data_IF_314799627888
#
_entry.id   IF_314799627888
#
_cell.length_a   1.000
_cell.length_b   1.000
_cell.length_c   1.000
_cell.angle_alpha   90.00
_cell.angle_beta   90.00
_cell.angle_gamma   90.00
#
_symmetry.space_group_name_H-M   'P 1'
#
loop_
_entity.id
_entity.type
_entity.pdbx_description
1 polymer ?
#
# COMPACT_ATOMS: atom_id res chain seq x y z
N UNK A 1 -1.14 -2.91 -3.21
CA UNK A 1 -1.54 -3.07 -1.75
C UNK A 1 -3.04 -2.03 -1.18
N UNK A 2 -3.96 -2.83 -1.02
CA UNK A 2 -4.95 -2.06 -0.69
C UNK A 2 -5.41 -1.66 0.72
N UNK A 3 -5.33 -0.84 1.28
CA UNK A 3 -4.41 -0.57 2.97
C UNK A 3 -6.29 0.21 3.57
N UNK A 4 -7.16 0.88 2.32
CA UNK A 4 -8.49 1.02 2.73
C UNK A 4 -8.47 2.69 3.09
N UNK A 5 -7.08 3.46 3.17
CA UNK A 5 -6.65 4.44 3.35
C UNK A 5 -6.91 5.47 1.56
N UNK A 6 -7.24 6.67 1.44
CA UNK A 6 -7.67 6.92 1.17
C UNK A 6 -6.59 7.38 -0.45
N UNK A 7 -5.47 6.84 0.23
CA UNK A 7 -3.92 6.77 -0.86
C UNK A 7 -4.70 5.48 -1.30
N UNK A 8 -4.70 4.49 -1.34
CA UNK A 8 -4.52 3.45 -1.30
C UNK A 8 -5.98 3.06 -2.32
N UNK A 9 -7.15 3.80 -1.89
CA UNK A 9 -8.61 3.68 -2.93
C UNK A 9 -8.41 4.17 -3.98
N UNK A 10 -7.26 5.81 -3.75
CA UNK A 10 -7.16 6.74 -5.30
C UNK A 10 -5.98 5.56 -6.60
N UNK A 11 -5.32 4.91 -5.48
CA UNK A 11 -4.48 4.07 -6.17
C UNK A 11 -5.53 3.11 -7.10
N UNK A 12 -6.17 2.28 -6.30
CA UNK A 12 -7.06 1.05 -7.32
C UNK A 12 -7.61 1.91 -8.87
N UNK A 13 -8.55 3.23 -8.21
CA UNK A 13 -8.77 3.59 -9.11
C UNK A 13 -8.05 4.26 -10.27
N UNK A 14 -7.02 4.90 -10.09
CA UNK A 14 -6.09 4.63 -11.27
C UNK A 14 -5.71 4.13 -11.97
N UNK A 15 -4.97 3.00 -11.25
CA UNK A 15 -4.49 1.76 -12.02
C UNK A 15 -5.71 0.75 -12.54
N UNK A 16 -6.93 0.75 -12.19
CA UNK A 16 -8.04 0.06 -12.65
C UNK A 16 -8.34 0.59 -14.10
N UNK A 17 -8.13 2.05 -14.15
CA UNK A 17 -8.82 3.17 -15.00
C UNK A 17 -7.36 2.92 -16.16
N UNK A 18 -6.31 2.78 -15.67
CA UNK A 18 -5.05 3.05 -16.99
C UNK A 18 -4.77 1.55 -17.31
N UNK A 19 -5.50 0.68 -16.16
CA UNK A 19 -5.10 -0.91 -17.11
C UNK A 19 -6.27 -1.16 -18.62
N UNK A 20 -7.40 0.13 -17.99
CA UNK A 20 -8.05 -0.50 -19.79
C UNK A 20 -7.79 0.36 -20.77
N UNK A 21 -7.12 1.06 -20.77
CA UNK A 21 -6.73 2.14 -22.11
C UNK A 21 -4.79 2.18 -22.27
N UNK A 22 -3.92 1.95 -21.44
CA UNK A 22 -2.85 1.92 -21.69
C UNK A 22 -2.07 0.69 -22.78
N UNK A 23 -1.28 1.06 -23.40
CA UNK A 23 -0.46 0.14 -24.19
C UNK A 23 1.16 0.31 -24.04
N UNK A 24 1.67 -0.41 -23.23
CA UNK A 24 1.21 -2.00 -23.96
C UNK A 24 -0.02 -2.19 -22.40
N UNK A 25 -0.72 -3.38 -22.68
CA UNK A 25 -1.39 -3.51 -21.37
C UNK A 25 -1.08 -4.38 -20.08
N UNK A 26 -1.75 -4.01 -18.72
CA UNK A 26 -0.94 -5.05 -17.77
C UNK A 26 -1.94 -4.81 -16.99
N UNK A 27 -1.55 -6.22 -16.53
CA UNK A 27 -2.54 -6.72 -14.54
C UNK A 27 -2.62 -5.98 -13.56
N UNK A 28 -3.52 -6.01 -12.75
CA UNK A 28 -3.56 -5.21 -11.51
C UNK A 28 -4.19 -6.55 -10.93
N UNK A 29 -3.57 -6.61 -9.80
CA UNK A 29 -4.56 -7.74 -8.96
C UNK A 29 -4.40 -6.70 -7.70
N UNK A 30 -5.54 -7.07 -6.58
CA UNK A 30 -5.49 -5.62 -5.56
C UNK A 30 -5.44 -6.45 -4.18
N UNK A 31 -4.65 -6.66 -3.70
CA UNK A 31 -4.14 -7.30 -2.19
C UNK A 31 -4.58 -6.44 -0.87
N UNK A 32 -5.38 -6.72 0.12
CA UNK A 32 -5.85 -6.91 1.19
C UNK A 32 -4.69 -7.24 2.48
N UNK A 33 -4.26 -6.70 3.38
CA UNK A 33 -3.64 -7.95 4.48
C UNK A 33 -4.53 -7.68 5.62
N UNK A 34 -4.97 -8.23 6.03
CA UNK A 34 -5.44 -8.13 7.72
C UNK A 34 -4.14 -8.97 8.54
N UNK A 35 -4.47 -8.09 9.89
CA UNK A 35 -3.37 -8.40 10.64
C UNK A 35 -4.47 -8.90 11.88
N UNK A 36 -4.22 -10.11 12.15
CA UNK A 36 -5.52 -10.80 12.77
C UNK A 36 -5.42 -11.11 14.42
N UNK A 37 -4.31 -10.39 14.73
CA UNK A 37 -3.78 -9.86 16.25
C UNK A 37 -3.67 -8.48 15.99
N UNK A 38 -4.37 -7.79 15.54
CA UNK A 38 -4.72 -6.04 15.56
C UNK A 38 -5.91 -5.95 15.75
N UNK A 39 -6.77 -5.59 16.86
CA UNK A 39 -8.61 -5.38 16.82
C UNK A 39 -8.59 -4.14 15.99
N UNK A 40 -8.60 -4.40 14.97
CA UNK A 40 -9.49 -3.24 14.01
C UNK A 40 -9.98 -4.36 12.64
N UNK A 41 -11.08 -3.86 12.46
CA UNK A 41 -11.76 -4.24 11.20
C UNK A 41 -11.72 -3.38 10.33
N UNK A 42 -11.75 -3.83 8.74
CA UNK A 42 -11.53 -2.94 7.55
C UNK A 42 -13.07 -3.10 7.02
N UNK A 43 -13.71 -2.91 6.01
CA UNK A 43 -15.24 -3.04 5.40
C UNK A 43 -14.54 -3.42 4.59
N UNK A 44 -14.54 -4.86 4.59
CA UNK A 44 -13.77 -5.42 3.32
C UNK A 44 -14.43 -5.72 2.17
N UNK A 45 -16.04 -5.74 2.36
CA UNK A 45 -16.97 -5.48 1.29
C UNK A 45 -17.09 -4.56 0.63
N UNK A 46 -16.89 -3.28 1.42
CA UNK A 46 -16.35 -2.04 0.76
C UNK A 46 -15.19 -1.98 -0.29
N UNK A 47 -14.19 -2.31 0.29
CA UNK A 47 -13.05 -2.79 -0.05
C UNK A 47 -12.93 -3.63 -1.55
N UNK A 48 -13.86 -4.83 -1.69
CA UNK A 48 -13.50 -5.47 -2.65
C UNK A 48 -14.56 -4.62 -3.93
N UNK A 49 -16.31 -4.36 -3.48
CA UNK A 49 -16.33 -3.34 -4.42
C UNK A 49 -15.78 -1.84 -4.88
N UNK A 50 -14.85 -1.72 -4.23
CA UNK A 50 -13.84 -0.67 -5.21
C UNK A 50 -12.77 -1.28 -6.16
N UNK A 51 -12.32 -2.53 -5.96
CA UNK A 51 -11.82 -3.32 -6.70
C UNK A 51 -12.81 -4.06 -7.83
N UNK A 52 -13.89 -4.14 -7.56
CA UNK A 52 -14.85 -4.93 -8.34
C UNK A 52 -15.35 -3.64 -9.59
N UNK A 53 -15.35 -2.37 -9.03
CA UNK A 53 -15.79 -1.09 -9.76
C UNK A 53 -15.17 -1.42 -11.42
N UNK A 54 -13.66 -1.72 -11.29
CA UNK A 54 -12.77 -1.76 -12.13
C UNK A 54 -12.36 -3.08 -12.97
N UNK A 55 -13.09 -4.59 -12.36
CA UNK A 55 -12.99 -5.34 -12.68
C UNK A 55 -11.80 -6.19 -12.66
N UNK A 56 -10.73 -5.89 -11.41
CA UNK A 56 -9.84 -5.97 -10.64
C UNK A 56 -9.88 -7.30 -9.77
N UNK A 57 -9.47 -8.33 -9.86
CA UNK A 57 -9.32 -9.67 -8.58
C UNK A 57 -9.00 -8.73 -7.28
N UNK A 58 -9.93 -9.11 -6.48
CA UNK A 58 -9.71 -8.86 -4.83
C UNK A 58 -9.47 -9.78 -4.07
N UNK A 59 -7.80 -10.01 -3.52
CA UNK A 59 -7.44 -10.61 -2.44
C UNK A 59 -7.23 -10.56 -1.14
N UNK A 60 -7.99 -11.12 -0.14
CA UNK A 60 -7.77 -10.75 1.02
C UNK A 60 -6.49 -11.90 1.79
N UNK A 61 -5.79 -11.76 2.43
CA UNK A 61 -4.75 -12.29 3.27
C UNK A 61 -4.59 -12.14 4.57
N UNK A 62 -4.85 -13.28 5.38
CA UNK A 62 -4.84 -12.60 6.79
C UNK A 62 -3.33 -13.30 7.67
N UNK A 63 -2.69 -12.29 8.35
CA UNK A 63 -1.51 -12.73 8.62
C UNK A 63 -1.13 -12.51 10.05
N UNK A 64 -0.21 -12.97 10.89
CA UNK A 64 -0.08 -12.07 12.41
C UNK A 64 1.17 -11.93 12.19
N UNK A 65 1.69 -11.25 13.60
CA UNK A 65 2.84 -10.90 14.26
C UNK A 65 2.65 -11.38 15.77
N UNK A 66 4.08 -11.73 15.91
CA UNK A 66 4.52 -11.83 17.21
C UNK A 66 4.88 -10.96 18.04
N UNK A 67 4.94 -9.93 18.72
CA UNK A 67 5.56 -8.70 19.19
C UNK A 67 7.13 -9.05 19.95
N UNK A 68 6.65 -10.57 20.84
CA UNK A 68 8.13 -11.04 21.44
C UNK A 68 9.20 -11.95 20.70
N UNK A 69 8.71 -11.64 19.18
CA UNK A 69 9.99 -12.54 18.45
C UNK A 69 11.54 -11.41 18.10
N UNK A 70 11.40 -10.24 18.05
CA UNK A 70 12.00 -9.24 18.19
C UNK A 70 11.81 -7.92 19.14
N UNK A 71 12.32 -8.04 20.64
CA UNK A 71 12.10 -6.92 21.70
C UNK A 71 12.44 -5.92 21.28
N UNK A 72 13.77 -5.73 20.57
CA UNK A 72 14.49 -4.51 19.94
C UNK A 72 13.89 -3.95 19.18
N UNK A 73 12.72 -4.36 18.66
CA UNK A 73 12.14 -3.73 17.62
C UNK A 73 10.26 -3.36 17.83
N UNK A 74 10.12 -2.21 17.52
CA UNK A 74 8.71 -1.64 17.90
C UNK A 74 7.71 -2.51 16.99
N UNK A 75 6.62 -2.83 17.81
CA UNK A 75 5.31 -3.55 17.12
C UNK A 75 5.03 -3.26 16.10
N UNK A 76 5.42 -1.85 15.77
CA UNK A 76 4.81 -1.05 14.35
C UNK A 76 5.29 -1.57 13.58
N UNK A 77 6.75 -1.65 13.84
CA UNK A 77 7.80 -2.03 13.09
C UNK A 77 7.79 -3.68 12.23
N UNK A 78 7.12 -4.40 13.10
CA UNK A 78 7.14 -5.50 13.25
C UNK A 78 5.90 -6.04 11.96
N UNK A 79 4.71 -5.50 12.59
CA UNK A 79 3.76 -5.13 11.88
C UNK A 79 3.41 -5.19 10.15
N UNK A 80 4.45 -3.70 10.09
CA UNK A 80 4.95 -3.60 8.64
C UNK A 80 5.44 -4.43 7.96
N UNK A 81 6.28 -4.68 9.03
CA UNK A 81 7.56 -5.67 8.35
C UNK A 81 6.81 -7.04 7.88
N UNK A 82 5.65 -7.42 8.49
CA UNK A 82 5.14 -8.32 7.91
C UNK A 82 3.92 -8.36 6.87
N UNK A 83 3.18 -7.10 6.87
CA UNK A 83 2.36 -6.46 6.37
C UNK A 83 3.23 -6.75 4.71
N UNK A 84 4.31 -6.03 4.95
CA UNK A 84 5.31 -6.38 3.45
C UNK A 84 5.49 -7.35 3.09
N UNK A 85 6.10 -8.00 3.45
CA UNK A 85 6.29 -9.73 3.74
C UNK A 85 5.36 -10.43 2.92
N UNK A 86 4.16 -10.33 2.98
CA UNK A 86 2.31 -10.85 2.72
C UNK A 86 2.11 -10.06 1.35
N UNK A 87 2.37 -8.98 1.26
CA UNK A 87 2.51 -8.15 0.02
C UNK A 87 3.30 -9.04 -1.18
N UNK A 88 4.99 -9.49 -0.92
CA UNK A 88 5.90 -10.04 -1.81
C UNK A 88 5.24 -11.67 -2.02
N UNK A 89 4.90 -11.80 -0.98
CA UNK A 89 4.57 -13.53 -1.11
C UNK A 89 3.05 -13.29 -2.07
N UNK A 90 1.98 -13.03 -1.89
CA UNK A 90 0.86 -12.35 -2.63
C UNK A 90 1.14 -12.13 -4.24
N UNK A 91 2.40 -10.98 -4.54
CA UNK A 91 2.79 -10.96 -5.52
C UNK A 91 3.58 -12.07 -6.33
N UNK A 92 4.24 -12.94 -5.84
CA UNK A 92 4.77 -13.97 -6.46
C UNK A 92 4.23 -14.96 -6.74
N UNK A 93 2.95 -15.26 -6.14
CA UNK A 93 1.83 -16.25 -6.11
C UNK A 93 1.21 -16.07 -7.30
N UNK A 94 0.67 -15.29 -7.43
CA UNK A 94 0.35 -14.31 -8.73
C UNK A 94 1.14 -13.63 -9.96
N UNK A 95 2.22 -14.05 -10.18
CA UNK A 95 3.35 -13.83 -11.04
C UNK A 95 3.50 -12.39 -11.48
N UNK A 96 2.86 -11.27 -10.48
CA UNK A 96 3.17 -10.60 -10.95
C UNK A 96 5.06 -9.64 -10.26
N UNK A 97 5.45 -8.66 -11.10
CA UNK A 97 6.96 -8.17 -11.31
C UNK A 97 7.32 -7.02 -11.05
N UNK A 98 5.53 -6.51 -10.51
CA UNK A 98 5.49 -4.83 -9.77
C UNK A 98 4.71 -5.18 -8.07
N UNK A 99 5.13 -4.26 -7.40
CA UNK A 99 4.51 -4.13 -6.08
C UNK A 99 4.36 -2.62 -6.10
N UNK A 100 2.97 -1.95 -6.19
CA UNK A 100 2.27 -0.86 -6.14
C UNK A 100 2.13 -0.18 -5.12
N UNK A 101 2.69 0.82 -4.30
CA UNK A 101 2.24 1.69 -3.15
C UNK A 101 1.92 2.81 -3.40
N UNK A 102 0.66 2.79 -2.47
CA UNK A 102 0.23 4.27 -2.31
C UNK A 102 0.56 5.67 -1.89
N UNK A 103 2.24 5.53 -1.82
CA UNK A 103 2.74 6.57 -1.67
C UNK A 103 2.90 7.65 -2.08
N UNK A 104 2.63 9.40 -2.02
CA UNK A 104 2.46 10.52 -2.80
C UNK A 104 3.35 11.42 -2.02
N UNK A 105 3.47 12.18 -3.08
CA UNK A 105 4.64 13.65 -2.80
C UNK A 105 5.23 14.23 -1.34
N UNK A 106 3.77 14.19 -0.54
CA UNK A 106 4.56 14.74 0.89
C UNK A 106 4.83 13.10 1.51
N UNK A 107 4.59 12.06 1.62
CA UNK A 107 5.31 10.78 1.78
C UNK A 107 7.01 11.24 1.44
N UNK A 108 7.26 11.45 0.23
CA UNK A 108 8.01 11.23 0.18
C UNK A 108 8.89 12.42 1.22
N UNK A 109 8.71 13.79 0.64
CA UNK A 109 9.44 14.62 1.29
C UNK A 109 9.32 14.61 2.75
N UNK A 110 8.51 13.95 3.35
CA UNK A 110 8.43 13.40 4.94
C UNK A 110 9.54 12.54 5.10
N UNK A 111 9.60 11.80 4.34
CA UNK A 111 10.51 10.28 4.46
C UNK A 111 11.86 11.10 4.44
N UNK A 112 11.87 12.13 3.73
CA UNK A 112 13.74 12.72 3.27
C UNK A 112 14.17 14.12 4.38
N UNK A 113 12.99 14.28 4.92
CA UNK A 113 13.42 15.03 5.93
C UNK A 113 13.22 14.41 7.48
N UNK A 114 12.76 13.39 7.30
CA UNK A 114 12.72 12.79 8.78
C UNK A 114 14.30 12.16 8.81
N UNK A 115 14.44 11.56 7.49
CA UNK A 115 16.06 10.87 7.42
C UNK A 115 16.98 12.00 7.59
N UNK A 116 16.62 13.00 7.04
CA UNK A 116 18.14 13.82 7.51
C UNK A 116 17.89 14.36 9.00
N UNK A 117 17.01 14.40 9.35
CA UNK A 117 16.80 14.95 10.82
C UNK A 117 17.37 14.39 12.06
N UNK A 118 16.71 12.95 11.47
CA UNK A 118 17.20 11.66 12.57
C UNK A 118 18.36 10.60 12.25
N UNK A 119 18.50 10.56 10.83
CA UNK A 119 19.36 9.61 10.79
C UNK A 119 20.89 10.13 9.83
N UNK A 120 20.43 12.12 10.15
CA UNK A 120 21.66 12.55 8.87
C UNK A 120 22.04 11.73 7.25
N UNK A 121 21.29 11.12 7.29
CA UNK A 121 20.82 10.84 5.39
C UNK A 121 20.41 11.61 4.59
N UNK A 122 20.76 11.72 3.65
CA UNK A 122 20.18 12.23 2.53
C UNK A 122 19.30 11.24 1.88
N UNK A 123 18.13 10.61 2.22
CA UNK A 123 17.44 9.50 1.01
C UNK A 123 16.12 9.61 1.24
N UNK A 124 15.46 9.17 0.71
CA UNK A 124 13.64 8.96 0.53
C UNK A 124 13.49 7.60 -0.27
N UNK A 125 12.29 7.52 0.14
CA UNK A 125 11.43 6.38 -1.11
C UNK A 125 11.57 7.07 -2.33
N UNK A 126 12.20 5.98 -3.28
CA UNK A 126 12.44 6.54 -4.74
C UNK A 126 10.91 6.04 -5.87
N UNK A 127 11.08 6.72 -6.63
CA UNK A 127 9.27 6.32 -7.22
C UNK A 127 9.32 5.02 -7.74
N UNK A 128 10.46 4.00 -8.28
CA UNK A 128 10.84 2.56 -8.59
C UNK A 128 12.21 2.60 -7.72
N UNK A 129 12.06 0.99 -7.26
CA UNK A 129 12.89 0.47 -6.55
C UNK A 129 13.36 -1.13 -6.66
N UNK A 130 14.45 -1.42 -7.43
CA UNK A 130 14.34 -3.06 -7.92
C UNK A 130 14.39 -3.60 -6.62
N UNK A 131 13.71 -4.88 -6.24
CA UNK A 131 13.99 -5.56 -5.26
C UNK A 131 15.07 -7.23 -5.60
N UNK A 132 16.61 -7.19 -5.34
CA UNK A 132 16.84 -8.12 -5.78
C UNK A 132 16.81 -9.67 -5.60
N UNK A 133 16.09 -9.60 -3.86
CA UNK A 133 15.70 -10.52 -3.38
C UNK A 133 14.46 -11.54 -3.88
N UNK A 134 13.78 -10.53 -4.83
CA UNK A 134 12.78 -11.27 -4.93
C UNK A 134 12.35 -10.89 -6.64
N UNK A 135 13.46 -10.55 -7.05
CA UNK A 135 12.60 -10.17 -8.87
C UNK A 135 11.83 -8.92 -9.10
N UNK A 136 11.62 -8.48 -8.39
CA UNK A 136 10.48 -7.80 -8.46
C UNK A 136 10.40 -6.39 -7.79
N UNK A 137 9.74 -5.07 -9.08
CA UNK A 137 10.06 -3.54 -8.43
C UNK A 137 9.10 -3.31 -7.46
N UNK A 138 9.34 -2.46 -6.67
CA UNK A 138 8.30 -1.57 -5.82
C UNK A 138 8.11 -0.49 -6.76
N UNK A 139 7.14 0.68 -7.31
CA UNK A 139 6.61 1.43 -7.56
C UNK A 139 5.97 2.38 -7.03
N UNK A 140 5.88 3.79 -6.85
CA UNK A 140 5.00 4.89 -6.57
C UNK A 140 4.36 5.52 -7.57
N UNK A 141 3.38 5.02 -8.33
CA UNK A 141 2.64 5.68 -9.13
C UNK A 141 2.44 7.19 -8.81
N UNK A 142 1.80 7.49 -7.63
CA UNK A 142 1.53 9.03 -7.33
C UNK A 142 2.42 10.06 -6.44
N UNK A 143 3.79 9.24 -6.76
CA UNK A 143 4.93 10.11 -5.93
C UNK A 143 5.04 11.87 -6.46
N UNK A 144 4.55 12.07 -7.22
CA UNK A 144 4.48 13.47 -7.44
C UNK A 144 2.84 14.10 -7.61
N UNK A 145 2.25 13.21 -6.95
CA UNK A 145 0.66 13.86 -6.42
C UNK A 145 1.21 14.28 -5.10
N UNK A 146 0.36 15.56 -4.99
CA UNK A 146 -0.04 16.04 -3.24
C UNK A 146 -0.54 15.61 -2.58
N UNK A 147 -0.88 15.40 -1.70
CA UNK A 147 -1.85 14.91 -0.62
C UNK A 147 -3.19 15.99 -0.67
N UNK A 148 -2.84 16.50 -1.19
CA UNK A 148 -4.28 17.77 -0.93
C UNK A 148 -5.03 17.60 -2.40
N UNK A 149 -4.50 16.98 -3.37
CA UNK A 149 -5.32 16.65 -4.41
C UNK A 149 -6.04 15.18 -4.23
N UNK A 150 -5.32 14.10 -3.61
CA UNK A 150 -5.91 13.07 -2.75
C UNK A 150 -6.75 12.83 -2.11
N UNK A 151 -6.93 14.30 -1.65
CA UNK A 151 -7.96 14.55 -0.39
C UNK A 151 -9.21 15.10 -1.08
N UNK A 152 -8.89 15.76 -2.18
CA UNK A 152 -10.09 16.34 -3.24
C UNK A 152 -10.74 15.43 -4.13
N UNK A 153 -9.90 14.29 -4.46
CA UNK A 153 -10.21 13.19 -5.23
C UNK A 153 -11.41 12.52 -4.03
N UNK A 154 -10.39 12.15 -2.95
CA UNK A 154 -11.18 11.13 -1.77
C UNK A 154 -12.76 11.92 -1.76
N UNK A 155 -13.03 12.86 -1.58
CA UNK A 155 -13.87 13.67 -0.96
C UNK A 155 -14.55 13.63 -2.38
N UNK A 156 -14.61 13.83 -3.51
CA UNK A 156 -15.51 14.10 -4.84
C UNK A 156 -16.05 12.30 -5.46
N UNK A 157 -15.15 11.53 -5.15
CA UNK A 157 -15.34 9.98 -4.81
C UNK A 157 -16.41 9.67 -3.78
N UNK A 158 -16.13 9.98 -3.01
CA UNK A 158 -17.08 9.97 -1.80
C UNK A 158 -16.74 8.83 -1.01
N UNK A 159 -15.05 8.51 -1.11
CA UNK A 159 -14.38 7.27 0.21
C UNK A 159 -14.75 7.08 1.44
N UNK A 160 -14.89 6.20 1.29
CA UNK A 160 -15.43 6.14 2.68
C UNK A 160 -13.88 5.72 3.92
N UNK A 161 -14.05 6.51 4.68
CA UNK A 161 -12.95 6.13 6.10
C UNK A 161 -12.50 5.11 7.03
N UNK A 162 -11.99 4.49 6.86
CA UNK A 162 -11.59 3.17 7.64
C UNK A 162 -11.20 3.83 8.79
N UNK A 163 -11.93 2.89 10.00
CA UNK A 163 -11.67 3.27 11.03
C UNK A 163 -10.61 1.95 11.60
N UNK A 164 -9.75 2.97 11.90
CA UNK A 164 -8.50 2.01 12.73
C UNK A 164 -8.05 2.05 14.01
N UNK A 165 -8.37 1.29 15.11
CA UNK A 165 -8.02 1.86 16.25
C UNK A 165 -7.10 0.58 16.57
N UNK A 166 -5.94 1.51 16.25
CA UNK A 166 -4.53 0.18 16.10
C UNK A 166 -4.44 0.90 17.65
N UNK A 167 -3.92 -0.51 18.67
CA UNK A 167 -3.29 -0.31 20.38
C UNK A 167 -1.83 0.33 20.57
N UNK A 168 -1.34 0.84 18.74
CA UNK A 168 0.31 0.74 19.16
C UNK A 168 0.39 2.29 18.38
#
# INVERSE_FOLDING_TARGET
GLSGGKDSLALVDLLGRRSKIYCPRFEVVVAHIVMTNIPYCSDREYLRSCAEEHDLPFIVHETSFDPSTDTRKSPCFLCSWTRRKALFEIAKAHKCNKIDLGHHQDDILETLLMNLTHQGAFGTMPPRLRMDKFDMEIIRPMCLVEERELIQVAAWKGYRKQLKNCPY
#
